data_IF_744714767067
#
_entry.id   IF_744714767067
#
_cell.length_a   1.000
_cell.length_b   1.000
_cell.length_c   1.000
_cell.angle_alpha   90.00
_cell.angle_beta   90.00
_cell.angle_gamma   90.00
#
_symmetry.space_group_name_H-M   'P 1'
#
loop_
_entity.id
_entity.type
_entity.pdbx_description
1 polymer ?
#
# COMPACT_ATOMS: atom_id res chain seq x y z
N UNK A 1 1.91 -28.36 5.95
CA UNK A 1 2.17 -27.21 5.32
C UNK A 1 1.01 -26.05 5.62
N UNK A 2 1.72 -25.20 6.68
CA UNK A 2 1.17 -24.52 7.31
C UNK A 2 0.81 -23.01 6.46
N UNK A 3 0.07 -22.57 5.44
CA UNK A 3 -0.08 -21.54 5.83
C UNK A 3 -0.58 -20.26 6.48
N UNK A 4 0.85 -19.12 6.73
CA UNK A 4 0.23 -18.16 7.62
C UNK A 4 -0.02 -16.82 6.74
N UNK A 5 -1.03 -16.14 7.69
CA UNK A 5 -1.95 -15.02 7.08
C UNK A 5 -1.43 -13.72 7.50
N UNK A 6 -1.60 -12.76 6.47
CA UNK A 6 -0.65 -11.70 7.67
C UNK A 6 -1.59 -10.33 7.19
N UNK A 7 -1.69 -9.47 7.72
CA UNK A 7 -2.88 -8.42 8.04
C UNK A 7 -1.93 -7.26 8.19
N UNK A 8 -2.32 -5.84 7.64
CA UNK A 8 -2.07 -4.75 7.85
C UNK A 8 -2.67 -4.25 8.77
N UNK A 9 -3.19 -4.38 10.18
CA UNK A 9 -4.01 -3.33 11.17
C UNK A 9 -3.97 -1.72 10.79
N UNK A 10 -4.65 -1.13 10.93
CA UNK A 10 -5.06 -0.28 10.87
C UNK A 10 -6.10 0.56 12.00
N UNK A 11 -6.06 0.76 12.91
CA UNK A 11 -7.28 1.51 13.93
C UNK A 11 -7.61 2.33 13.48
N UNK A 12 -8.75 2.16 12.52
CA UNK A 12 -9.63 3.34 12.36
C UNK A 12 -10.63 4.56 13.52
N UNK A 13 -9.90 5.53 13.24
CA UNK A 13 -11.14 6.81 13.96
C UNK A 13 -12.35 7.00 12.62
N UNK A 14 -13.49 6.89 13.59
CA UNK A 14 -14.29 7.06 12.63
C UNK A 14 -14.16 8.10 11.97
N UNK A 15 -14.76 8.88 10.88
CA UNK A 15 -15.58 9.61 10.16
C UNK A 15 -15.43 10.09 8.77
N UNK A 16 -16.00 8.65 8.16
CA UNK A 16 -17.02 8.86 6.76
C UNK A 16 -17.52 7.65 6.52
N UNK A 17 -19.32 7.97 6.95
CA UNK A 17 -20.07 6.16 6.76
C UNK A 17 -19.90 6.08 5.07
N UNK A 18 -20.21 4.54 5.47
CA UNK A 18 -19.85 3.97 4.43
C UNK A 18 -18.61 2.81 3.79
N UNK A 19 -17.65 2.65 4.97
CA UNK A 19 -16.80 2.04 5.12
C UNK A 19 -17.19 0.74 5.61
N UNK A 20 -17.30 -0.50 5.42
CA UNK A 20 -17.88 -1.49 5.86
C UNK A 20 -16.26 -1.57 7.15
N UNK A 21 -16.77 -1.07 8.23
CA UNK A 21 -16.60 -1.58 9.22
C UNK A 21 -15.60 -3.14 9.52
N UNK A 22 -14.45 -2.98 9.36
CA UNK A 22 -13.79 -4.49 9.44
C UNK A 22 -13.74 -5.37 8.31
N UNK A 23 -12.29 -5.07 7.65
CA UNK A 23 -12.25 -6.15 6.41
C UNK A 23 -11.35 -7.47 7.19
N UNK A 24 -10.87 -6.82 7.91
CA UNK A 24 -9.30 -7.56 8.99
C UNK A 24 -10.29 -8.71 9.64
N UNK A 25 -10.17 -9.94 9.59
CA UNK A 25 -10.60 -11.07 10.90
C UNK A 25 -9.68 -10.87 11.36
N UNK A 26 -10.28 -10.86 13.26
CA UNK A 26 -9.75 -11.19 14.24
C UNK A 26 -9.37 -11.91 14.46
N UNK A 27 -9.37 -13.45 13.25
CA UNK A 27 -9.17 -14.61 13.31
C UNK A 27 -8.18 -15.50 13.77
N UNK A 28 -7.59 -16.71 14.06
CA UNK A 28 -6.35 -17.18 14.97
C UNK A 28 -5.22 -16.95 13.60
N UNK A 29 -4.56 -16.46 13.52
CA UNK A 29 -3.45 -16.78 12.45
C UNK A 29 -2.68 -15.21 11.73
N UNK A 30 -3.59 -14.41 11.81
CA UNK A 30 -3.23 -12.98 11.10
C UNK A 30 -2.41 -12.42 12.17
N UNK A 31 -0.77 -11.82 11.60
CA UNK A 31 0.03 -11.85 12.35
C UNK A 31 0.13 -9.61 11.32
N UNK A 32 -0.21 -8.82 12.65
CA UNK A 32 -0.12 -7.25 11.80
C UNK A 32 1.26 -7.10 11.43
N UNK A 33 0.96 -5.95 10.43
CA UNK A 33 2.04 -5.76 9.99
C UNK A 33 2.68 -4.31 9.97
N UNK A 34 1.44 -3.69 10.66
CA UNK A 34 1.76 -1.92 11.10
C UNK A 34 1.09 -2.00 12.56
N UNK A 35 1.21 -2.67 13.80
CA UNK A 35 0.34 -2.62 15.21
C UNK A 35 1.03 -1.09 15.88
N UNK A 36 -0.48 -1.15 15.58
CA UNK A 36 -1.09 0.83 16.22
C UNK A 36 0.16 1.66 15.46
N UNK A 37 0.41 1.84 13.74
CA UNK A 37 1.09 2.53 13.32
C UNK A 37 3.21 2.11 13.25
N UNK A 38 3.42 1.13 14.34
CA UNK A 38 4.77 0.39 14.48
C UNK A 38 5.57 0.31 12.78
N UNK A 39 6.48 0.93 13.02
CA UNK A 39 7.23 0.22 11.76
C UNK A 39 8.57 -0.66 12.04
N UNK A 40 8.37 -1.21 13.21
CA UNK A 40 10.06 -1.87 13.90
C UNK A 40 9.94 -3.42 13.05
N UNK A 41 9.14 -3.88 12.50
CA UNK A 41 8.68 -4.75 11.50
C UNK A 41 9.54 -4.51 9.92
N UNK A 42 9.69 -3.28 9.95
CA UNK A 42 10.45 -3.37 8.96
C UNK A 42 11.76 -2.45 8.48
N UNK A 43 12.47 -2.82 7.49
CA UNK A 43 13.55 -1.95 7.34
C UNK A 43 13.58 -0.92 6.05
N UNK A 44 14.23 -0.23 5.81
CA UNK A 44 14.58 0.67 4.19
C UNK A 44 15.36 -0.74 3.33
N UNK A 45 14.97 -0.17 2.26
CA UNK A 45 15.12 -1.51 0.94
C UNK A 45 16.59 -0.75 0.72
N UNK A 46 16.54 0.56 0.62
CA UNK A 46 18.09 1.18 0.48
C UNK A 46 18.01 2.11 1.49
N UNK A 47 19.19 1.96 2.34
CA UNK A 47 19.50 2.71 3.06
C UNK A 47 20.46 4.00 3.01
N UNK A 48 20.92 4.24 1.53
CA UNK A 48 21.49 5.29 1.28
C UNK A 48 20.57 6.53 1.08
N UNK A 49 19.02 6.53 1.10
CA UNK A 49 18.04 7.26 0.75
C UNK A 49 17.25 7.39 1.75
N UNK A 50 16.48 9.14 1.44
CA UNK A 50 15.45 8.92 3.39
C UNK A 50 14.78 8.27 3.13
N UNK A 51 14.45 7.73 4.70
CA UNK A 51 13.33 6.80 5.05
C UNK A 51 12.95 7.86 6.22
N UNK A 52 12.20 8.40 5.31
CA UNK A 52 10.17 9.35 6.39
C UNK A 52 8.71 8.14 6.30
N UNK A 53 8.60 7.39 6.06
CA UNK A 53 8.08 6.79 6.74
C UNK A 53 7.86 6.42 7.88
N UNK A 54 6.24 7.00 8.32
CA UNK A 54 5.78 7.56 9.86
C UNK A 54 4.46 6.91 10.09
N UNK A 55 4.05 7.19 11.20
CA UNK A 55 2.71 7.20 11.62
C UNK A 55 1.99 7.93 12.05
N UNK A 56 0.71 8.02 11.48
CA UNK A 56 -0.11 9.24 12.07
C UNK A 56 -1.60 8.53 12.68
N UNK A 57 -1.79 9.87 13.25
CA UNK A 57 -3.68 9.44 13.68
C UNK A 57 -4.18 9.66 12.74
N UNK A 58 -4.26 10.43 11.52
CA UNK A 58 -4.84 10.69 10.35
C UNK A 58 -4.05 10.99 9.22
N UNK A 59 -4.18 10.23 7.73
CA UNK A 59 -4.09 10.65 6.78
C UNK A 59 -5.23 11.20 5.99
N UNK A 60 -5.04 12.11 5.08
CA UNK A 60 -6.39 12.99 4.07
C UNK A 60 -5.79 13.01 3.00
N UNK A 61 -6.46 13.18 1.83
CA UNK A 61 -6.18 14.22 0.58
C UNK A 61 -5.62 15.77 1.12
N UNK A 62 -4.76 15.89 0.76
CA UNK A 62 -4.85 17.46 0.39
C UNK A 62 -5.83 18.09 -0.04
N UNK A 63 -6.48 19.17 0.56
CA UNK A 63 -8.03 19.93 0.03
C UNK A 63 -7.16 21.15 -0.77
N UNK A 64 -6.11 21.54 -0.62
CA UNK A 64 -5.30 22.36 -1.51
C UNK A 64 -4.66 21.33 -2.85
N UNK A 65 -4.65 20.47 -2.86
CA UNK A 65 -3.64 19.95 -4.24
C UNK A 65 -4.23 18.23 -3.94
N UNK A 66 -4.90 17.44 -4.88
CA UNK A 66 -5.12 16.67 -5.13
C UNK A 66 -4.11 16.06 -5.19
N UNK A 67 -3.03 16.00 -5.75
CA UNK A 67 -2.12 15.29 -5.87
C UNK A 67 -1.21 15.06 -4.60
N UNK A 68 -1.41 15.11 -3.16
CA UNK A 68 -0.73 14.97 -2.27
C UNK A 68 -1.22 14.47 -1.49
N UNK A 69 -1.01 14.35 -0.46
CA UNK A 69 -1.34 13.58 0.99
C UNK A 69 -1.17 14.65 2.20
N UNK A 70 -1.47 14.78 2.87
CA UNK A 70 -1.36 15.77 4.58
C UNK A 70 -1.85 14.61 5.48
N UNK A 71 -0.58 14.24 6.64
CA UNK A 71 -1.26 13.67 7.55
C UNK A 71 -0.74 14.87 9.09
N UNK A 72 -1.73 14.13 10.11
CA UNK A 72 -1.39 14.73 11.25
C UNK A 72 -0.69 14.45 11.83
N UNK A 73 0.40 15.33 12.68
CA UNK A 73 1.29 15.32 13.52
C UNK A 73 1.61 14.37 14.43
N UNK A 74 0.99 14.24 14.97
CA UNK A 74 0.55 12.77 16.18
C UNK A 74 0.79 11.28 15.41
N UNK A 75 1.74 11.16 15.78
CA UNK A 75 1.86 9.34 15.59
C UNK A 75 0.40 8.48 15.85
N UNK A 76 0.18 7.72 15.17
CA UNK A 76 -1.00 7.16 15.36
C UNK A 76 -0.79 5.85 14.27
N UNK A 77 -2.13 4.93 14.16
CA UNK A 77 -2.46 3.91 13.53
C UNK A 77 -2.04 3.71 12.34
N UNK A 78 -2.39 5.16 11.11
CA UNK A 78 -2.32 4.97 10.05
C UNK A 78 -0.53 5.18 9.66
N UNK A 79 -0.28 4.88 8.32
CA UNK A 79 1.57 4.49 8.08
C UNK A 79 1.20 5.62 6.44
N UNK A 80 2.68 6.84 6.26
CA UNK A 80 2.63 6.98 5.26
C UNK A 80 3.92 7.07 5.30
N UNK A 81 4.38 7.31 3.90
CA UNK A 81 5.81 7.99 3.78
C UNK A 81 5.98 9.46 3.66
N UNK A 82 5.83 10.44 2.98
CA UNK A 82 6.13 11.83 3.16
C UNK A 82 5.17 12.69 2.04
N UNK A 83 4.82 13.83 2.18
CA UNK A 83 4.61 14.62 1.08
C UNK A 83 4.89 15.32 0.33
N UNK A 84 6.68 14.75 0.12
CA UNK A 84 7.29 15.22 -1.54
C UNK A 84 7.65 13.73 -1.97
N UNK A 85 7.01 12.39 -1.67
CA UNK A 85 6.55 11.28 -2.71
C UNK A 85 8.27 10.70 -2.99
N UNK A 86 8.83 10.99 -1.89
CA UNK A 86 10.78 10.96 -2.46
C UNK A 86 11.07 9.90 -1.42
N UNK A 87 10.51 8.93 -1.57
CA UNK A 87 11.21 7.83 -0.03
C UNK A 87 12.03 6.80 -0.40
N UNK A 88 12.61 6.12 0.32
CA UNK A 88 13.19 4.80 -0.03
C UNK A 88 11.89 3.98 0.12
N UNK A 89 12.22 2.98 -0.21
CA UNK A 89 10.82 1.72 -0.19
C UNK A 89 11.12 0.77 1.44
N UNK A 90 10.14 0.06 2.11
CA UNK A 90 10.49 -0.67 3.03
C UNK A 90 10.05 -2.25 2.44
N UNK A 91 10.47 -2.91 3.42
CA UNK A 91 10.83 -4.46 3.08
C UNK A 91 10.82 -4.62 4.49
N UNK A 92 9.91 -5.81 4.75
CA UNK A 92 9.82 -6.51 6.24
C UNK A 92 11.32 -7.41 6.52
N UNK A 93 11.51 -7.56 7.94
CA UNK A 93 13.02 -8.23 8.57
C UNK A 93 12.58 -9.59 8.12
N UNK A 94 11.51 -9.95 8.34
CA UNK A 94 11.25 -11.06 8.41
C UNK A 94 10.87 -11.23 6.81
N UNK A 95 11.31 -12.92 6.45
CA UNK A 95 10.71 -13.59 5.13
C UNK A 95 9.33 -14.51 5.26
N UNK A 96 8.52 -14.69 4.17
CA UNK A 96 7.52 -15.24 4.38
C UNK A 96 8.10 -16.14 2.88
N UNK A 97 7.15 -17.56 3.11
CA UNK A 97 6.73 -18.36 2.30
C UNK A 97 5.32 -18.05 2.27
N UNK A 98 4.63 -19.05 1.46
CA UNK A 98 3.57 -19.28 1.04
C UNK A 98 1.84 -18.23 2.22
N UNK A 99 1.90 -17.21 1.26
CA UNK A 99 1.01 -16.33 2.44
C UNK A 99 -0.36 -15.76 1.79
N UNK A 100 -1.05 -15.54 2.57
CA UNK A 100 -2.39 -14.63 2.23
C UNK A 100 -1.57 -13.18 2.71
N UNK A 101 -2.32 -11.78 2.14
CA UNK A 101 -2.17 -10.21 2.83
C UNK A 101 -3.30 -10.14 2.67
N UNK A 102 -3.96 -9.31 3.38
CA UNK A 102 -4.55 -7.98 3.88
C UNK A 102 -4.12 -7.02 4.13
N UNK A 103 -4.27 -6.17 2.95
CA UNK A 103 -3.80 -4.33 3.15
C UNK A 103 -4.51 -3.36 2.55
N UNK A 104 -4.99 -2.06 3.32
CA UNK A 104 -5.56 -1.28 2.87
C UNK A 104 -4.60 -0.05 2.54
N UNK A 105 -4.98 0.69 1.37
CA UNK A 105 -4.16 1.87 1.21
C UNK A 105 -5.19 2.60 0.73
N UNK A 106 -4.20 4.75 0.46
CA UNK A 106 -4.84 5.51 0.04
C UNK A 106 -4.10 5.43 -0.82
N UNK A 107 -4.07 6.34 -2.15
CA UNK A 107 -3.27 7.42 -2.60
C UNK A 107 -3.93 8.44 -3.34
N UNK A 108 -2.81 9.50 -3.71
CA UNK A 108 -3.60 11.14 -4.13
C UNK A 108 -3.50 10.58 -5.86
N UNK A 109 -4.04 11.87 -6.31
CA UNK A 109 -4.43 11.25 -7.98
C UNK A 109 -3.26 11.36 -8.25
N UNK A 110 -3.34 10.57 -9.49
CA UNK A 110 -1.84 10.42 -10.10
C UNK A 110 -0.79 9.60 -9.63
N UNK A 111 -1.06 8.59 -8.36
CA UNK A 111 0.10 8.32 -7.85
C UNK A 111 0.37 7.20 -7.97
N UNK A 112 1.55 6.54 -7.51
CA UNK A 112 2.22 5.30 -8.16
C UNK A 112 3.03 4.62 -6.64
N UNK A 113 3.09 3.74 -6.49
CA UNK A 113 3.11 2.68 -5.67
C UNK A 113 2.74 0.97 -6.17
N UNK A 114 3.85 0.33 -4.56
CA UNK A 114 3.69 -1.52 -5.05
C UNK A 114 3.47 -1.90 -4.41
N UNK A 115 2.89 -3.16 -4.04
CA UNK A 115 3.30 -4.52 -3.41
C UNK A 115 4.26 -5.53 -3.67
N UNK A 116 5.18 -5.63 -3.25
CA UNK A 116 6.34 -6.81 -3.68
C UNK A 116 6.14 -7.71 -3.03
N UNK A 117 5.46 -8.96 -3.45
CA UNK A 117 5.76 -10.52 -3.61
C UNK A 117 6.52 -11.32 -3.53
N UNK A 118 7.68 -11.09 -2.04
CA UNK A 118 8.80 -12.11 -2.16
C UNK A 118 9.66 -11.56 -3.09
N UNK A 119 9.19 -9.88 -2.85
CA UNK A 119 10.50 -9.30 -3.49
C UNK A 119 10.43 -9.02 -4.60
N UNK A 120 9.68 -9.63 -5.63
CA UNK A 120 10.00 -10.14 -6.99
C UNK A 120 8.49 -9.95 -8.18
N UNK A 121 7.51 -9.84 -7.83
CA UNK A 121 6.23 -9.56 -7.95
C UNK A 121 5.72 -8.82 -7.73
N UNK A 122 5.21 -7.56 -8.31
CA UNK A 122 5.43 -6.53 -7.81
C UNK A 122 3.16 -6.62 -8.19
N UNK A 123 2.43 -6.41 -7.17
CA UNK A 123 0.69 -5.99 -7.30
C UNK A 123 0.79 -4.51 -7.05
N UNK A 124 0.33 -3.65 -8.40
CA UNK A 124 0.76 -2.73 -8.75
C UNK A 124 -0.39 -1.92 -7.87
N UNK A 125 -0.23 -0.99 -7.26
CA UNK A 125 -0.94 -0.01 -6.98
C UNK A 125 -0.79 1.66 -7.22
N UNK A 126 -2.00 1.96 -8.20
CA UNK A 126 -2.01 3.09 -8.89
C UNK A 126 -3.27 4.05 -9.02
N UNK A 127 -3.45 5.09 -9.14
CA UNK A 127 -3.89 5.96 -9.50
C UNK A 127 -5.15 5.78 -11.10
N UNK A 128 -5.99 4.49 -10.74
CA UNK A 128 -6.82 3.96 -11.77
C UNK A 128 -7.94 4.26 -12.05
N UNK A 129 -8.48 5.23 -10.83
CA UNK A 129 -9.90 5.92 -11.35
C UNK A 129 -10.05 6.25 -12.75
N UNK A 130 -11.48 5.56 -13.08
CA UNK A 130 -11.91 5.69 -14.45
C UNK A 130 -11.27 5.08 -15.37
N UNK A 131 -10.28 4.61 -14.95
CA UNK A 131 -9.83 3.50 -16.32
C UNK A 131 -10.06 3.02 -16.57
N UNK A 132 -10.76 2.92 -18.34
CA UNK A 132 -11.11 1.75 -19.14
C UNK A 132 -10.25 0.79 -19.77
N UNK A 133 -9.45 1.06 -20.46
CA UNK A 133 -8.50 0.17 -21.02
C UNK A 133 -7.44 -0.48 -20.16
N UNK A 134 -7.60 -1.44 -19.52
CA UNK A 134 -6.82 -1.92 -18.35
C UNK A 134 -5.97 -2.08 -18.94
N UNK A 135 -3.98 -2.04 -17.80
CA UNK A 135 -3.34 -2.21 -18.51
C UNK A 135 -2.63 -3.45 -17.39
N UNK A 136 -1.12 -3.87 -17.48
CA UNK A 136 -0.31 -4.37 -16.72
C UNK A 136 0.44 -3.09 -15.65
N UNK A 137 0.00 -2.05 -15.78
CA UNK A 137 0.56 -0.88 -14.67
C UNK A 137 -0.46 -0.28 -14.18
N UNK A 138 -1.78 -0.66 -14.32
CA UNK A 138 -2.88 -0.26 -13.43
C UNK A 138 -3.27 -0.81 -12.35
N UNK A 139 -3.37 -0.41 -11.37
CA UNK A 139 -4.34 -0.90 -9.88
C UNK A 139 -4.55 -2.13 -9.85
N UNK A 140 -4.02 -2.88 -9.06
CA UNK A 140 -4.29 -4.71 -8.87
C UNK A 140 -3.33 -5.55 -9.99
N UNK A 141 -2.84 -4.58 -11.38
CA UNK A 141 -2.36 -5.30 -12.12
C UNK A 141 -1.09 -6.45 -11.67
N UNK A 142 -0.99 -7.46 -11.94
CA UNK A 142 0.89 -7.86 -11.80
C UNK A 142 1.45 -6.85 -12.56
N UNK A 143 2.51 -6.14 -11.92
CA UNK A 143 2.99 -5.39 -13.08
C UNK A 143 3.80 -6.51 -13.78
N UNK A 144 4.32 -5.47 -14.94
CA UNK A 144 4.73 -5.79 -16.41
C UNK A 144 6.53 -5.71 -16.11
N UNK A 145 7.53 -6.68 -16.30
CA UNK A 145 8.40 -6.40 -16.51
C UNK A 145 9.20 -5.27 -17.54
N UNK A 146 10.48 -4.68 -17.05
CA UNK A 146 10.73 -3.63 -17.96
C UNK A 146 12.32 -4.74 -18.65
N UNK A 147 12.04 -5.08 -19.77
CA UNK A 147 12.99 -5.91 -20.64
C UNK A 147 13.35 -5.30 -21.83
N UNK A 148 15.26 -4.76 -22.19
CA UNK A 148 15.37 -4.14 -23.06
C UNK A 148 14.40 -2.88 -23.73
N UNK A 149 13.71 -2.24 -22.94
CA UNK A 149 13.06 -1.03 -22.57
C UNK A 149 11.70 -1.38 -23.15
N UNK A 150 11.19 -2.57 -23.09
CA UNK A 150 9.74 -3.06 -23.30
C UNK A 150 8.73 -3.93 -21.99
N UNK A 151 7.75 -3.24 -22.13
CA UNK A 151 7.00 -4.34 -20.98
C UNK A 151 7.03 -6.13 -21.61
N UNK A 152 7.44 -6.51 -20.63
CA UNK A 152 7.12 -8.13 -20.87
C UNK A 152 6.74 -9.00 -19.78
N UNK A 153 5.38 -9.37 -19.95
CA UNK A 153 4.71 -10.37 -18.94
C UNK A 153 4.13 -9.12 -17.97
N UNK A 154 3.25 -10.25 -16.94
CA UNK A 154 2.64 -9.00 -15.95
C UNK A 154 0.78 -9.41 -16.59
N UNK A 155 0.35 -8.66 -15.84
CA UNK A 155 -1.06 -9.15 -16.22
C UNK A 155 -2.16 -8.23 -16.07
N UNK A 156 -2.80 -7.47 -16.84
CA UNK A 156 -3.88 -6.51 -16.22
C UNK A 156 -4.64 -7.16 -14.99
N UNK A 157 -5.80 -6.04 -14.72
CA UNK A 157 -6.16 -7.00 -13.57
C UNK A 157 -7.88 -6.94 -14.41
N UNK A 158 -8.68 -7.90 -13.89
CA UNK A 158 -9.87 -8.18 -14.37
C UNK A 158 -11.06 -7.38 -14.83
N UNK A 159 -10.94 -6.31 -13.68
CA UNK A 159 -11.81 -4.86 -13.57
C UNK A 159 -11.00 -3.75 -12.82
N UNK A 160 -12.06 -2.96 -13.14
CA UNK A 160 -11.64 -1.28 -12.41
C UNK A 160 -12.42 -1.06 -10.75
N UNK A 161 -11.40 -1.45 -10.03
CA UNK A 161 -12.52 -1.64 -8.71
C UNK A 161 -11.79 -0.81 -7.90
N UNK A 162 -11.36 0.24 -8.77
CA UNK A 162 -10.81 1.64 -7.92
C UNK A 162 -11.71 2.51 -7.10
N UNK A 163 -11.42 3.19 -6.04
CA UNK A 163 -12.15 4.42 -5.85
C UNK A 163 -11.71 5.52 -6.02
N UNK A 164 -12.27 6.76 -6.09
CA UNK A 164 -11.62 7.98 -6.32
C UNK A 164 -10.30 8.22 -5.07
N UNK A 165 -9.60 8.72 -5.60
CA UNK A 165 -8.21 9.09 -4.89
C UNK A 165 -8.91 9.91 -3.92
N UNK A 166 -8.04 10.00 -2.69
CA UNK A 166 -8.11 10.28 -1.03
C UNK A 166 -9.58 9.65 -0.56
#
# INVERSE_FOLDING_TARGET
MQRRLFCALLPSLAAAADAPANVFPAAQGWKPLFPNGSLAAWRPQDATRPNTWSSSTRVTLDPADPTRLTAAPTPGPEVWNSPTGKVTNIVTTESFGDLELAIEFMVPKGSNSGIYLHGLYEIQVFDSFGVTDLKTSDCGAIYHRWIDAKPAGGSAPKVNATRAPG
#
